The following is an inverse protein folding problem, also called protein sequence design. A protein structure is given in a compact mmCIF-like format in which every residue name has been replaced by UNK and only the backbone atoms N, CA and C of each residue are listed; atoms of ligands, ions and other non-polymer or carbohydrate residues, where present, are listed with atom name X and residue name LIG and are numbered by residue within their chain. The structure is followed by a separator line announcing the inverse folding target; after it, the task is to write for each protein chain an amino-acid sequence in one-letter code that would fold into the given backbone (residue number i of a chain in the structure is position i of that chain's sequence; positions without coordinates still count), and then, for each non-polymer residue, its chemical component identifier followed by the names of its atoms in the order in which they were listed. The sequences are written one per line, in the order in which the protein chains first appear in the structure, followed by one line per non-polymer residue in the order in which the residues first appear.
data_IF_727369241208
#
_entry.id   IF_727369241208
#
_cell.length_a   1.000
_cell.length_b   1.000
_cell.length_c   1.000
_cell.angle_alpha   90.00
_cell.angle_beta   90.00
_cell.angle_gamma   90.00
#
_symmetry.space_group_name_H-M   'P 1'
#
loop_
_entity.id
_entity.type
_entity.pdbx_description
1 polymer ?
#
# COMPACT_ATOMS: atom_id res chain seq x y z
N UNK A 1 -43.04 -2.71 -31.87
CA UNK A 1 -41.49 -2.96 -32.04
C UNK A 1 -40.96 -1.53 -31.75
N UNK A 2 -41.45 -1.25 -30.44
CA UNK A 2 -40.66 -0.90 -29.22
C UNK A 2 -39.52 0.40 -29.16
N UNK A 3 -40.04 0.94 -28.59
CA UNK A 3 -39.45 2.66 -27.90
C UNK A 3 -38.80 1.91 -26.78
N UNK A 4 -37.17 1.93 -26.89
CA UNK A 4 -36.31 2.03 -25.66
C UNK A 4 -36.70 3.30 -24.59
N UNK A 5 -36.97 3.00 -23.26
CA UNK A 5 -37.08 4.28 -22.57
C UNK A 5 -36.06 5.00 -22.12
N UNK A 6 -36.02 5.95 -22.00
CA UNK A 6 -34.80 7.00 -21.69
C UNK A 6 -34.89 6.62 -19.92
N UNK A 7 -34.11 6.62 -18.88
CA UNK A 7 -34.30 7.06 -17.70
C UNK A 7 -34.16 5.87 -16.75
N UNK A 8 -32.70 5.60 -16.31
CA UNK A 8 -32.64 5.60 -14.96
C UNK A 8 -31.14 5.56 -14.59
N UNK A 9 -30.79 6.64 -13.70
CA UNK A 9 -29.46 6.93 -12.69
C UNK A 9 -29.25 5.67 -12.22
N UNK A 10 -28.30 5.14 -12.56
CA UNK A 10 -27.47 4.26 -11.23
C UNK A 10 -26.74 5.17 -10.85
N UNK A 11 -27.51 6.08 -10.00
CA UNK A 11 -26.58 6.78 -8.33
C UNK A 11 -26.63 5.85 -7.81
N UNK A 12 -26.45 4.39 -7.56
CA UNK A 12 -25.75 3.52 -6.23
C UNK A 12 -25.42 4.53 -4.88
N UNK A 13 -25.70 4.13 -4.04
CA UNK A 13 -25.02 5.02 -2.55
C UNK A 13 -23.73 3.77 -2.27
N UNK A 14 -22.69 3.39 -3.79
CA UNK A 14 -21.42 2.85 -3.26
C UNK A 14 -20.51 3.93 -4.51
N UNK A 15 -20.66 4.82 -4.56
CA UNK A 15 -18.99 5.24 -4.92
C UNK A 15 -18.58 5.39 -3.99
N UNK A 16 -17.58 4.50 -3.94
CA UNK A 16 -16.09 5.01 -2.38
C UNK A 16 -15.72 6.19 -3.28
N UNK A 17 -15.33 7.07 -2.10
CA UNK A 17 -14.63 8.88 -2.60
C UNK A 17 -13.29 8.08 -2.45
N UNK A 18 -12.74 7.78 -2.99
CA UNK A 18 -11.07 7.66 -3.12
C UNK A 18 -10.21 8.60 -3.01
N UNK A 19 -11.03 9.84 -3.10
CA UNK A 19 -9.89 11.00 -2.74
C UNK A 19 -9.90 10.94 -1.25
N UNK A 20 -11.21 11.18 -0.68
CA UNK A 20 -11.14 10.91 0.86
C UNK A 20 -10.93 9.86 1.38
N UNK A 21 -10.82 8.56 0.92
CA UNK A 21 -10.01 7.60 1.32
C UNK A 21 -8.46 7.74 1.46
N UNK A 22 -7.83 8.42 -0.03
CA UNK A 22 -6.41 8.55 -0.11
C UNK A 22 -6.14 9.48 0.97
N UNK A 23 -6.73 11.00 1.68
CA UNK A 23 -6.37 11.75 2.80
C UNK A 23 -6.14 10.91 3.97
N UNK A 24 -7.75 10.00 4.28
CA UNK A 24 -7.41 9.47 5.44
C UNK A 24 -6.29 8.59 5.61
N UNK A 25 -6.04 7.79 5.00
CA UNK A 25 -5.00 6.79 4.77
C UNK A 25 -3.67 7.45 4.74
N UNK A 26 -3.59 8.98 4.11
CA UNK A 26 -2.43 9.64 5.07
C UNK A 26 -2.22 10.44 5.89
N UNK A 27 -2.91 10.53 6.13
CA UNK A 27 -2.98 11.00 7.98
C UNK A 27 -3.02 10.00 8.99
N UNK A 28 -3.61 8.40 8.55
CA UNK A 28 -3.03 7.50 9.84
C UNK A 28 -1.86 7.24 9.48
N UNK A 29 -1.06 7.36 8.21
CA UNK A 29 0.15 7.23 7.75
C UNK A 29 0.96 8.00 8.36
N UNK A 30 0.87 9.07 8.49
CA UNK A 30 1.26 10.75 9.12
C UNK A 30 1.35 10.45 10.76
N UNK A 31 0.16 9.90 11.16
CA UNK A 31 0.28 9.49 12.70
C UNK A 31 1.01 8.58 13.52
N UNK A 32 1.26 7.44 12.34
CA UNK A 32 2.03 6.05 13.05
C UNK A 32 3.48 6.80 12.62
N UNK A 33 3.88 7.95 11.89
CA UNK A 33 5.46 7.99 11.67
C UNK A 33 5.92 9.14 12.49
N UNK A 34 5.02 9.45 13.27
CA UNK A 34 4.99 10.84 14.35
C UNK A 34 6.31 10.53 15.50
N UNK A 35 6.24 9.47 16.28
CA UNK A 35 7.23 8.95 17.29
C UNK A 35 8.53 8.72 16.63
N UNK A 36 8.70 8.31 15.47
CA UNK A 36 10.00 8.17 14.52
C UNK A 36 10.55 9.31 13.79
N UNK A 37 9.80 10.18 13.79
CA UNK A 37 10.00 11.73 13.16
C UNK A 37 10.92 12.41 13.41
N UNK A 38 10.52 12.02 15.26
CA UNK A 38 11.26 13.02 16.67
C UNK A 38 12.64 12.25 16.60
N UNK A 39 12.75 10.94 16.54
CA UNK A 39 14.12 10.32 17.04
C UNK A 39 15.02 10.40 16.02
N UNK A 40 14.28 10.33 14.47
CA UNK A 40 15.40 10.42 13.16
C UNK A 40 14.78 11.77 12.62
N UNK A 41 15.46 12.93 12.87
CA UNK A 41 14.62 14.02 12.42
C UNK A 41 15.68 14.55 11.08
N UNK A 42 16.61 13.64 10.45
CA UNK A 42 17.60 13.66 9.67
C UNK A 42 17.30 13.42 8.35
N UNK A 43 16.01 12.27 8.97
CA UNK A 43 15.64 11.12 8.08
C UNK A 43 14.14 11.73 7.27
N UNK A 44 14.58 12.30 5.98
CA UNK A 44 13.79 13.09 5.11
C UNK A 44 12.61 11.63 4.53
N UNK A 45 11.48 12.21 4.86
CA UNK A 45 10.24 11.52 4.69
C UNK A 45 9.56 11.46 3.96
N UNK A 46 9.52 10.94 2.66
CA UNK A 46 8.06 10.96 1.71
C UNK A 46 6.92 9.63 2.06
N UNK A 47 6.08 10.12 2.05
CA UNK A 47 5.13 9.44 2.15
C UNK A 47 3.65 9.65 1.49
N UNK A 48 3.54 8.35 0.66
CA UNK A 48 2.63 7.62 -0.40
C UNK A 48 1.56 6.76 -0.20
N UNK A 49 -0.03 7.13 -0.58
CA UNK A 49 -0.57 6.27 -0.52
C UNK A 49 -1.28 6.16 -2.05
N UNK A 50 -1.34 4.37 -2.42
CA UNK A 50 -1.81 4.31 -3.52
C UNK A 50 -2.85 3.50 -3.72
N UNK A 51 -3.42 3.63 -4.44
CA UNK A 51 -4.88 2.44 -4.60
C UNK A 51 -4.77 1.45 -6.03
N UNK A 52 -4.02 0.83 -5.53
CA UNK A 52 -2.84 -0.11 -6.31
C UNK A 52 -2.68 -1.45 -5.54
N UNK A 53 -2.30 -2.99 -6.03
CA UNK A 53 -1.82 -3.77 -5.77
C UNK A 53 -0.81 -3.81 -4.93
N UNK A 54 0.06 -4.48 -4.11
CA UNK A 54 1.03 -3.68 -3.15
C UNK A 54 2.51 -4.24 -4.22
N UNK A 55 2.33 -5.27 -4.66
CA UNK A 55 3.43 -5.72 -5.41
C UNK A 55 3.92 -5.09 -6.81
N UNK A 56 3.09 -4.86 -8.01
CA UNK A 56 3.52 -4.19 -8.53
C UNK A 56 3.70 -2.72 -8.58
N UNK A 57 3.20 -1.95 -7.46
CA UNK A 57 3.27 -0.59 -7.15
C UNK A 57 4.89 -0.33 -6.13
N UNK A 58 5.29 -1.45 -5.42
CA UNK A 58 6.57 -1.56 -4.67
C UNK A 58 7.56 -1.94 -5.63
N UNK A 59 7.60 -2.42 -6.92
CA UNK A 59 8.66 -2.86 -7.71
C UNK A 59 8.67 -1.70 -8.60
N UNK A 60 7.84 -0.64 -8.69
CA UNK A 60 7.62 0.63 -9.34
C UNK A 60 8.64 1.46 -8.55
N UNK A 61 8.67 1.81 -7.53
CA UNK A 61 9.54 2.66 -6.13
C UNK A 61 10.93 1.68 -5.91
N UNK A 62 11.09 0.54 -6.24
CA UNK A 62 12.07 -0.09 -6.16
C UNK A 62 12.87 0.17 -7.11
N UNK A 63 12.52 0.47 -8.03
CA UNK A 63 13.30 0.55 -9.74
C UNK A 63 13.97 1.80 -8.97
N UNK A 64 13.84 2.86 -8.39
CA UNK A 64 14.49 3.79 -8.19
C UNK A 64 14.86 3.76 -6.62
N UNK A 65 14.84 2.78 -5.89
CA UNK A 65 15.20 2.99 -4.48
C UNK A 65 16.84 1.95 -4.40
N UNK A 66 17.70 2.16 -3.65
CA UNK A 66 18.77 1.59 -3.75
C UNK A 66 18.74 0.32 -2.26
N UNK A 67 17.35 0.46 -1.50
CA UNK A 67 17.24 -0.56 -0.74
C UNK A 67 15.27 -1.10 -0.21
N UNK A 68 14.93 -1.84 -0.56
CA UNK A 68 13.20 -2.06 -0.57
C UNK A 68 12.91 -2.81 1.48
N UNK A 69 12.37 -2.32 1.91
CA UNK A 69 12.46 -2.89 3.42
C UNK A 69 10.31 -3.27 3.32
N UNK A 70 10.60 -4.39 3.72
CA UNK A 70 9.08 -4.75 4.49
C UNK A 70 9.38 -5.93 5.29
N UNK A 71 7.61 -5.72 6.03
CA UNK A 71 7.84 -6.89 7.31
C UNK A 71 7.72 -8.68 6.75
N UNK A 72 7.69 -9.29 7.36
CA UNK A 72 7.96 -10.88 7.39
C UNK A 72 6.09 -10.58 7.05
N UNK A 73 5.38 -10.18 8.01
CA UNK A 73 3.81 -11.01 7.02
C UNK A 73 3.53 -9.51 7.09
N UNK A 74 1.89 -9.87 6.27
CA UNK A 74 1.14 -8.48 6.46
C UNK A 74 -0.53 -9.05 6.93
N UNK A 75 -1.70 -8.06 6.86
CA UNK A 75 -2.52 -8.92 7.74
C UNK A 75 -3.11 -9.90 7.40
N UNK A 76 -2.89 -10.96 6.78
CA UNK A 76 -3.18 -11.87 6.09
C UNK A 76 -3.53 -13.09 7.25
N UNK A 77 -4.20 -14.17 6.93
CA UNK A 77 -4.69 -14.88 7.76
C UNK A 77 -4.26 -16.22 8.02
N UNK A 78 -2.36 -16.37 7.05
CA UNK A 78 -2.08 -17.49 7.12
C UNK A 78 -0.63 -17.45 8.21
N UNK A 79 -1.09 -17.26 9.49
CA UNK A 79 -0.38 -17.98 10.83
C UNK A 79 0.40 -19.00 10.75
N UNK A 80 0.78 -19.46 9.55
CA UNK A 80 2.06 -20.81 9.25
C UNK A 80 2.87 -20.35 8.65
N UNK A 81 3.21 -19.04 7.56
CA UNK A 81 4.04 -18.94 6.87
C UNK A 81 5.20 -18.49 7.47
N UNK A 82 6.56 -18.61 6.91
CA UNK A 82 7.42 -17.86 7.15
C UNK A 82 7.54 -16.31 6.82
N UNK A 83 7.39 -16.08 5.54
CA UNK A 83 6.44 -14.98 4.78
C UNK A 83 5.40 -14.93 4.00
N UNK A 84 4.98 -13.77 3.93
CA UNK A 84 3.80 -13.57 3.93
C UNK A 84 4.13 -12.96 2.21
N UNK A 85 2.95 -13.33 1.20
CA UNK A 85 3.03 -13.55 -0.28
C UNK A 85 3.35 -11.98 -0.72
N UNK A 86 3.27 -10.98 -0.57
CA UNK A 86 3.83 -9.81 -0.87
C UNK A 86 5.75 -9.91 -0.89
N UNK A 87 5.50 -10.19 0.84
CA UNK A 87 7.10 -9.98 0.80
C UNK A 87 7.70 -11.17 -0.23
N UNK A 88 7.11 -12.70 0.12
CA UNK A 88 8.27 -13.71 -0.89
C UNK A 88 7.85 -13.30 -2.18
N UNK A 89 7.09 -12.69 -2.79
CA UNK A 89 7.11 -11.78 -4.29
C UNK A 89 8.19 -10.93 -4.41
N UNK A 90 8.50 -10.07 -3.27
CA UNK A 90 8.98 -8.70 -3.65
C UNK A 90 10.74 -9.36 -3.79
N UNK A 91 11.06 -10.65 -2.84
CA UNK A 91 12.05 -11.44 -3.00
C UNK A 91 12.72 -11.70 -4.17
N UNK A 92 11.63 -12.36 -4.66
CA UNK A 92 12.24 -12.86 -6.20
C UNK A 92 11.92 -11.79 -7.34
N UNK A 93 11.37 -10.98 -7.20
CA UNK A 93 11.63 -9.66 -8.41
C UNK A 93 11.44 -8.23 -8.23
N UNK A 94 12.15 -8.22 -7.12
CA UNK A 94 12.41 -6.68 -6.84
C UNK A 94 13.78 -6.59 -7.68
N UNK A 95 14.19 -5.23 -8.38
CA UNK A 95 15.47 -4.71 -9.24
C UNK A 95 16.48 -4.29 -8.12
N UNK A 96 16.19 -4.11 -6.93
CA UNK A 96 17.12 -3.86 -5.82
C UNK A 96 17.37 -4.50 -4.46
N UNK A 97 18.08 -4.36 -3.27
CA UNK A 97 18.15 -5.55 -2.33
C UNK A 97 16.99 -5.18 -2.10
N UNK A 98 16.41 -6.77 -0.74
CA UNK A 98 15.53 -6.42 -0.34
C UNK A 98 15.43 -7.15 1.41
N UNK A 99 14.95 -5.94 2.03
CA UNK A 99 15.55 -6.47 3.84
C UNK A 99 14.18 -6.79 4.40
N UNK A 100 14.02 -7.91 4.40
CA UNK A 100 12.49 -8.44 5.76
C UNK A 100 12.62 -8.33 6.72
N UNK A 101 12.17 -7.31 7.99
CA UNK A 101 12.03 -7.06 8.94
C UNK A 101 10.97 -8.01 9.48
N UNK A 102 11.46 -8.74 10.83
CA UNK A 102 10.77 -9.54 11.59
C UNK A 102 10.21 -8.51 12.88
N UNK A 103 8.87 -8.36 13.24
CA UNK A 103 8.55 -8.34 14.82
C UNK A 103 9.46 -8.76 15.88
N UNK A 104 10.05 -8.34 16.84
CA UNK A 104 10.99 -8.32 18.10
C UNK A 104 9.88 -8.60 18.77
#
# INVERSE_FOLDING_TARGET
MERLPRGRAYHSRLAVDWEQVQEEELCLLAERLTGWRERYPDVLVDRCVVHDRPVPALLRFAEHAQLLVVGTRGHGALTGALLGSTSQALVHHSPCPVAVVRPT
#
